data_IF_449120511812
#
_entry.id   IF_449120511812
#
_cell.length_a   1.000
_cell.length_b   1.000
_cell.length_c   1.000
_cell.angle_alpha   90.00
_cell.angle_beta   90.00
_cell.angle_gamma   90.00
#
_symmetry.space_group_name_H-M   'P 1'
#
loop_
_entity.id
_entity.type
_entity.pdbx_description
1 polymer ?
#
# COMPACT_ATOMS: atom_id res chain seq x y z
N UNK A 1 -22.91 7.16 7.47
CA UNK A 1 -21.87 7.69 8.32
C UNK A 1 -21.15 6.73 7.79
N UNK A 2 -20.08 6.54 8.82
CA UNK A 2 -19.18 5.79 8.07
C UNK A 2 -19.00 4.75 8.69
N UNK A 3 -18.45 3.85 7.71
CA UNK A 3 -18.65 2.32 7.90
C UNK A 3 -17.30 1.34 8.60
N UNK A 4 -16.25 2.23 8.92
CA UNK A 4 -14.74 2.19 9.66
C UNK A 4 -14.17 3.49 10.02
N UNK A 5 -14.23 3.26 11.44
CA UNK A 5 -13.36 4.80 11.80
C UNK A 5 -12.34 4.18 13.04
N UNK A 6 -12.05 5.77 13.66
CA UNK A 6 -10.90 5.31 14.83
C UNK A 6 -11.32 4.28 15.78
N UNK A 7 -10.26 4.38 16.56
CA UNK A 7 -10.75 2.62 17.64
C UNK A 7 -9.60 3.29 18.83
N UNK A 8 -9.45 2.51 20.41
CA UNK A 8 -8.47 2.63 21.02
C UNK A 8 -6.99 2.29 20.15
N UNK A 9 -6.82 1.38 19.60
CA UNK A 9 -5.99 0.39 18.97
C UNK A 9 -5.24 1.40 17.68
N UNK A 10 -6.45 2.00 16.88
CA UNK A 10 -5.80 2.77 15.90
C UNK A 10 -6.27 3.94 16.10
N UNK A 11 -6.23 5.12 16.91
CA UNK A 11 -6.36 6.43 17.41
C UNK A 11 -6.59 7.38 16.72
N UNK A 12 -5.82 7.27 15.05
CA UNK A 12 -5.90 8.57 14.77
C UNK A 12 -6.69 8.46 13.25
N UNK A 13 -6.14 8.55 12.37
CA UNK A 13 -7.09 9.02 10.75
C UNK A 13 -7.17 6.99 10.38
N UNK A 14 -7.86 6.49 9.37
CA UNK A 14 -8.88 5.79 9.16
C UNK A 14 -8.89 6.75 7.73
N UNK A 15 -8.32 5.06 6.34
CA UNK A 15 -8.55 5.58 4.92
C UNK A 15 -7.88 4.88 3.75
N UNK A 16 -8.12 4.83 3.02
CA UNK A 16 -7.35 4.35 1.67
C UNK A 16 -7.99 2.49 1.68
N UNK A 17 -9.52 2.60 1.74
CA UNK A 17 -10.50 1.09 1.37
C UNK A 17 -9.56 0.29 0.37
N UNK A 18 -9.06 -0.39 0.31
CA UNK A 18 -9.31 -1.72 -0.99
C UNK A 18 -10.03 -3.12 -0.26
N UNK A 19 -11.00 -3.21 -1.27
CA UNK A 19 -12.13 -4.55 -0.73
C UNK A 19 -12.05 -5.49 -2.10
N UNK A 20 -12.19 -6.68 -1.11
CA UNK A 20 -12.43 -7.87 -2.13
C UNK A 20 -13.61 -8.81 -1.41
N UNK A 21 -14.23 -9.36 -2.15
CA UNK A 21 -14.97 -10.54 -1.48
C UNK A 21 -14.39 -11.67 -1.86
N UNK A 22 -14.22 -12.38 -0.97
CA UNK A 22 -13.24 -14.03 -1.07
C UNK A 22 -14.62 -14.75 -0.45
N UNK A 23 -15.46 -15.27 -1.30
CA UNK A 23 -16.36 -16.66 -0.98
C UNK A 23 -17.13 -15.88 -0.39
N UNK A 24 -17.69 -16.22 0.96
CA UNK A 24 -18.76 -15.40 1.79
C UNK A 24 -17.98 -14.27 2.31
N UNK A 25 -17.14 -14.13 2.72
CA UNK A 25 -16.51 -13.29 3.59
C UNK A 25 -15.82 -11.54 2.16
N UNK A 26 -16.23 -10.77 2.84
CA UNK A 26 -15.23 -9.18 2.26
C UNK A 26 -14.28 -8.82 3.21
N UNK A 27 -13.02 -8.89 2.65
CA UNK A 27 -11.55 -8.89 3.17
C UNK A 27 -11.55 -6.62 3.05
N UNK A 28 -11.61 -5.94 3.59
CA UNK A 28 -10.65 -4.35 3.58
C UNK A 28 -8.89 -4.48 4.17
N UNK A 29 -8.55 -4.36 3.21
CA UNK A 29 -7.14 -3.35 3.45
C UNK A 29 -6.82 -2.28 3.57
N UNK A 30 -6.48 -1.57 4.66
CA UNK A 30 -6.45 0.01 4.93
C UNK A 30 -5.11 0.62 5.44
N UNK A 31 -5.60 2.02 4.93
CA UNK A 31 -4.62 2.22 6.42
C UNK A 31 -5.37 2.76 7.55
N UNK A 32 -4.41 2.78 8.62
CA UNK A 32 -4.64 3.12 9.77
C UNK A 32 -3.47 4.05 10.74
N UNK A 33 -3.31 5.17 11.37
CA UNK A 33 -2.60 6.27 11.09
C UNK A 33 -2.04 5.97 13.35
N UNK A 34 -1.00 5.38 13.22
CA UNK A 34 -0.68 5.18 14.67
C UNK A 34 0.31 6.39 16.17
N UNK A 35 0.51 7.54 14.90
CA UNK A 35 1.22 8.61 15.85
C UNK A 35 1.07 9.82 15.00
N UNK A 36 1.57 11.19 15.66
CA UNK A 36 1.52 12.14 14.89
C UNK A 36 3.04 12.42 15.04
N UNK A 37 4.51 12.75 14.37
CA UNK A 37 5.95 13.32 15.08
C UNK A 37 5.78 14.69 14.43
N UNK A 38 6.68 15.23 14.72
CA UNK A 38 7.38 16.61 14.78
C UNK A 38 8.30 16.72 13.51
N UNK A 39 8.01 17.18 12.19
CA UNK A 39 8.65 17.91 11.24
C UNK A 39 9.83 18.51 11.86
N UNK A 40 11.14 18.18 11.49
CA UNK A 40 12.24 19.06 12.24
C UNK A 40 12.46 20.11 11.61
N UNK A 41 12.50 20.06 9.81
CA UNK A 41 12.70 21.34 8.96
C UNK A 41 11.51 22.05 8.84
N UNK A 42 10.14 21.84 8.95
CA UNK A 42 9.22 22.53 8.60
C UNK A 42 8.45 22.33 10.27
N UNK A 43 8.04 23.81 10.76
CA UNK A 43 7.13 23.60 11.93
C UNK A 43 5.61 22.56 11.70
N UNK A 44 5.90 21.69 11.76
CA UNK A 44 4.56 20.99 11.04
C UNK A 44 4.23 19.47 11.86
N UNK A 45 3.13 18.87 11.27
CA UNK A 45 3.20 17.53 12.27
C UNK A 45 2.98 16.56 11.40
N UNK A 46 3.86 15.49 11.00
CA UNK A 46 3.85 14.56 10.01
C UNK A 46 3.26 13.40 11.06
N UNK A 47 2.52 12.87 10.07
CA UNK A 47 1.63 11.34 10.27
C UNK A 47 2.11 9.99 9.78
N UNK A 48 2.19 8.98 10.80
CA UNK A 48 2.62 7.59 10.65
C UNK A 48 1.64 6.87 10.69
N UNK A 49 1.38 6.00 9.46
CA UNK A 49 0.31 5.25 9.05
C UNK A 49 0.73 3.99 8.40
N UNK A 50 0.02 2.72 9.03
CA UNK A 50 0.32 1.33 8.47
C UNK A 50 -1.04 0.55 8.14
N UNK A 51 -0.60 -0.23 7.01
CA UNK A 51 -1.58 -1.01 6.13
C UNK A 51 -2.39 -2.11 7.82
N UNK A 52 -3.88 -2.01 8.17
CA UNK A 52 -4.16 -2.58 8.53
C UNK A 52 -5.57 -3.64 7.65
N UNK A 53 -6.12 -4.42 8.46
CA UNK A 53 -6.87 -5.33 7.64
C UNK A 53 -8.15 -5.51 8.37
N UNK A 54 -9.35 -5.57 7.68
CA UNK A 54 -10.62 -6.16 8.61
C UNK A 54 -11.53 -6.78 7.75
N UNK A 55 -12.30 -7.55 8.07
CA UNK A 55 -13.84 -8.56 7.73
C UNK A 55 -15.10 -7.98 7.83
N UNK A 56 -16.04 -8.67 7.18
CA UNK A 56 -17.17 -8.56 7.45
C UNK A 56 -18.18 -9.66 6.16
N UNK A 57 -19.15 -9.76 6.29
CA UNK A 57 -20.09 -10.56 5.84
C UNK A 57 -21.54 -9.74 5.05
N UNK A 58 -21.52 -8.35 5.59
CA UNK A 58 -22.34 -7.42 4.58
C UNK A 58 -21.45 -6.38 3.90
N UNK A 59 -20.35 -6.21 4.10
CA UNK A 59 -19.81 -5.23 3.47
C UNK A 59 -20.14 -3.42 4.55
N UNK A 60 -21.04 -3.64 5.42
CA UNK A 60 -21.10 -2.18 6.27
C UNK A 60 -20.66 -2.48 7.66
N UNK A 61 -20.70 -4.03 7.89
CA UNK A 61 -20.29 -4.23 9.85
C UNK A 61 -18.57 -4.97 9.00
N UNK A 62 -17.86 -3.96 10.09
CA UNK A 62 -16.31 -4.40 9.76
C UNK A 62 -15.85 -4.77 11.11
N UNK A 63 -14.81 -6.00 11.30
CA UNK A 63 -14.23 -6.24 12.11
C UNK A 63 -12.52 -6.35 11.78
N UNK A 64 -12.15 -5.40 12.80
CA UNK A 64 -10.45 -4.54 12.36
C UNK A 64 -10.03 -6.38 13.08
N UNK A 65 -8.58 -6.38 12.61
CA UNK A 65 -7.66 -7.25 13.09
C UNK A 65 -6.76 -6.40 14.28
N UNK A 66 -7.28 -5.23 14.39
CA UNK A 66 -6.34 -4.46 15.01
C UNK A 66 -4.48 -4.41 15.56
N UNK A 67 -4.45 -4.71 14.34
CA UNK A 67 -2.57 -4.84 14.02
C UNK A 67 -2.41 -4.83 12.72
N UNK A 68 -0.92 -4.10 12.48
CA UNK A 68 -0.07 -3.76 11.18
C UNK A 68 0.04 -5.21 10.49
N UNK A 69 0.15 -5.68 9.22
CA UNK A 69 -0.03 -6.89 8.84
C UNK A 69 1.17 -6.49 7.71
N UNK A 70 1.48 -5.54 7.27
CA UNK A 70 3.13 -5.37 6.34
C UNK A 70 4.13 -4.95 6.93
N UNK A 71 5.02 -5.40 7.31
CA UNK A 71 6.89 -5.14 8.03
C UNK A 71 6.99 -3.96 7.66
N UNK A 72 7.85 -3.06 7.97
CA UNK A 72 8.43 -2.06 7.94
C UNK A 72 9.82 -2.62 7.35
N UNK A 73 10.03 -1.76 6.12
CA UNK A 73 11.53 -1.82 5.77
C UNK A 73 12.69 -0.85 6.05
N UNK A 74 11.85 0.38 5.92
CA UNK A 74 12.91 1.80 6.58
C UNK A 74 13.04 1.98 7.84
N UNK A 75 12.34 2.01 8.85
CA UNK A 75 12.18 2.21 10.17
C UNK A 75 10.86 2.24 10.36
N UNK A 76 10.55 2.50 11.89
CA UNK A 76 9.62 2.26 12.82
C UNK A 76 8.37 4.00 12.53
N UNK A 77 9.22 4.86 11.38
CA UNK A 77 8.49 5.58 11.06
C UNK A 77 7.98 5.74 9.45
N UNK A 78 7.88 4.61 9.07
CA UNK A 78 7.71 4.17 7.43
C UNK A 78 6.28 4.43 7.77
N UNK A 79 5.89 5.13 6.61
CA UNK A 79 4.33 5.35 6.43
C UNK A 79 4.26 4.23 5.12
N UNK A 80 3.11 3.25 5.42
CA UNK A 80 2.55 2.64 3.95
C UNK A 80 1.31 3.05 3.65
N UNK A 81 0.99 3.07 2.66
CA UNK A 81 -0.50 3.60 2.20
C UNK A 81 -0.66 3.29 0.54
N UNK A 82 -1.81 2.76 0.53
CA UNK A 82 -3.09 2.51 -0.64
C UNK A 82 -2.74 0.95 -1.08
N UNK A 83 -2.81 0.10 -0.33
CA UNK A 83 -2.96 -0.97 -0.77
C UNK A 83 -3.65 -1.13 -1.70
N UNK A 84 -3.41 -1.82 -2.50
CA UNK A 84 -4.04 -3.01 -4.13
C UNK A 84 -3.88 -4.49 -4.26
N UNK A 85 -4.50 -5.60 -4.15
CA UNK A 85 -4.91 -6.48 -3.90
C UNK A 85 -5.57 -7.36 -4.78
N UNK A 86 -5.11 -8.59 -5.03
CA UNK A 86 -5.38 -9.08 -5.98
C UNK A 86 -5.06 -11.03 -6.03
N UNK A 87 -6.03 -11.75 -5.94
CA UNK A 87 -5.65 -12.98 -5.96
C UNK A 87 -5.01 -13.60 -7.49
N UNK A 88 -4.16 -14.34 -7.46
CA UNK A 88 -3.68 -14.81 -8.73
C UNK A 88 -2.81 -15.76 -8.69
N UNK A 89 -3.14 -17.56 -9.33
CA UNK A 89 -2.19 -18.44 -9.42
C UNK A 89 -2.23 -19.03 -7.73
N UNK A 90 -2.96 -18.77 -6.92
CA UNK A 90 -3.48 -19.61 -5.81
C UNK A 90 -2.77 -18.51 -4.54
N UNK A 91 -2.33 -17.28 -5.28
CA UNK A 91 -1.70 -16.62 -3.73
C UNK A 91 -2.52 -15.29 -3.96
N UNK A 92 -2.64 -14.71 -2.89
CA UNK A 92 -2.97 -12.80 -2.89
C UNK A 92 -1.17 -12.11 -3.02
N UNK A 93 -0.92 -11.47 -4.07
CA UNK A 93 -0.47 -10.18 -3.96
C UNK A 93 -1.36 -8.84 -3.58
N UNK A 94 -0.09 -8.20 -3.05
CA UNK A 94 -0.45 -6.72 -2.49
C UNK A 94 0.79 -5.66 -2.75
N UNK A 95 0.55 -4.78 -3.50
CA UNK A 95 1.23 -3.59 -3.98
C UNK A 95 0.55 -2.77 -3.06
N UNK A 96 1.63 -1.69 -2.67
CA UNK A 96 1.09 -0.60 -1.83
C UNK A 96 2.56 0.30 -2.04
N UNK A 97 2.54 1.62 -1.43
CA UNK A 97 3.35 2.61 -1.31
C UNK A 97 3.80 2.75 -0.06
N UNK A 98 4.71 3.15 0.20
CA UNK A 98 5.59 3.18 1.09
C UNK A 98 6.79 4.40 1.01
N UNK A 99 6.91 5.25 2.20
CA UNK A 99 7.25 6.65 2.53
C UNK A 99 9.05 6.54 3.93
N UNK A 100 9.45 7.26 3.78
CA UNK A 100 9.91 8.38 5.04
C UNK A 100 8.81 9.05 5.30
N UNK A 101 8.42 9.71 6.69
CA UNK A 101 7.28 9.71 7.04
C UNK A 101 7.70 11.70 7.39
N UNK A 102 9.07 11.78 7.52
CA UNK A 102 9.42 13.32 7.12
C UNK A 102 10.57 13.14 5.99
N UNK A 103 10.17 14.08 4.77
CA UNK A 103 11.16 14.14 3.66
C UNK A 103 10.51 14.10 2.67
N UNK A 104 9.87 13.63 2.40
CA UNK A 104 9.33 11.97 0.85
C UNK A 104 9.07 13.41 0.50
N UNK A 105 8.87 15.14 0.79
CA UNK A 105 8.28 15.98 -0.41
C UNK A 105 9.56 16.34 -1.05
N UNK A 106 10.84 16.64 -0.21
CA UNK A 106 11.92 17.26 -0.20
C UNK A 106 12.89 16.56 -0.70
N UNK A 107 13.28 15.22 -0.55
CA UNK A 107 14.12 14.06 -0.71
C UNK A 107 13.90 13.36 -1.91
N UNK A 108 14.26 12.95 -2.96
CA UNK A 108 13.72 11.70 -3.56
C UNK A 108 14.26 10.05 -2.85
N UNK A 109 14.78 10.68 -2.13
CA UNK A 109 15.85 9.21 -1.61
C UNK A 109 14.75 8.99 -0.10
N UNK A 110 13.32 9.83 0.41
CA UNK A 110 13.06 9.16 1.22
C UNK A 110 11.26 9.58 0.60
N UNK A 111 11.24 10.00 -0.60
CA UNK A 111 10.10 9.90 -1.47
C UNK A 111 9.02 8.50 -1.60
N UNK A 112 7.93 8.24 -1.95
CA UNK A 112 7.62 6.98 -2.42
C UNK A 112 8.04 6.19 -3.49
N UNK A 113 8.20 4.98 -2.93
CA UNK A 113 8.50 3.93 -3.63
C UNK A 113 7.16 2.71 -3.57
N UNK A 114 7.06 1.69 -4.50
CA UNK A 114 5.92 0.90 -4.66
C UNK A 114 6.88 -0.23 -3.53
N UNK A 115 6.11 -0.68 -2.76
CA UNK A 115 6.04 -2.24 -1.74
C UNK A 115 5.59 -3.19 -2.51
N UNK A 116 5.72 -4.29 -2.36
CA UNK A 116 5.31 -5.74 -2.36
C UNK A 116 5.25 -6.44 -1.59
N UNK A 117 3.73 -7.39 -1.10
CA UNK A 117 3.85 -8.55 -0.32
C UNK A 117 2.88 -9.24 -1.09
N UNK A 118 3.30 -10.80 -0.77
CA UNK A 118 2.20 -11.84 -0.35
C UNK A 118 2.02 -12.34 0.07
N UNK A 119 0.72 -13.16 0.10
CA UNK A 119 -0.12 -14.11 1.21
C UNK A 119 -0.55 -15.37 0.84
N UNK A 120 -0.50 -16.43 1.31
CA UNK A 120 -1.65 -17.51 1.10
C UNK A 120 -3.04 -17.65 1.79
N UNK A 121 -3.25 -16.92 2.52
CA UNK A 121 -4.32 -16.61 3.91
C UNK A 121 -5.30 -15.15 3.79
N UNK A 122 -4.64 -14.18 2.82
CA UNK A 122 -4.72 -12.52 2.95
C UNK A 122 -4.48 -11.90 4.19
N UNK A 123 -3.91 -12.33 5.26
CA UNK A 123 -3.92 -12.32 6.71
C UNK A 123 -2.62 -12.27 6.73
N UNK A 124 -1.52 -12.94 6.78
CA UNK A 124 0.12 -13.32 6.61
C UNK A 124 0.32 -12.55 5.91
N UNK A 125 1.05 -11.67 5.44
CA UNK A 125 1.83 -11.09 4.77
C UNK A 125 3.11 -11.07 4.60
N UNK A 126 3.85 -11.48 3.57
CA UNK A 126 5.13 -11.64 3.37
C UNK A 126 5.72 -10.73 2.23
N UNK A 127 6.56 -9.41 3.10
CA UNK A 127 6.91 -8.42 2.18
C UNK A 127 8.40 -8.57 1.31
N UNK A 128 8.23 -8.51 0.24
CA UNK A 128 9.27 -8.82 -1.12
C UNK A 128 9.22 -7.72 -2.16
N UNK A 129 9.65 -6.91 -1.57
CA UNK A 129 9.78 -5.50 -2.70
C UNK A 129 10.83 -6.30 -3.87
N UNK A 130 11.75 -6.53 -3.56
CA UNK A 130 12.66 -7.43 -4.90
C UNK A 130 12.63 -7.80 -5.61
N UNK A 131 10.95 -8.52 -5.01
CA UNK A 131 10.54 -9.09 -6.70
C UNK A 131 9.12 -8.38 -7.42
N UNK A 132 8.96 -7.30 -7.02
CA UNK A 132 7.76 -6.15 -7.68
C UNK A 132 8.35 -6.47 -9.24
N UNK A 133 10.08 -6.21 -9.39
CA UNK A 133 10.11 -6.55 -10.80
C UNK A 133 10.39 -4.80 -11.26
N UNK A 134 9.86 -3.74 -10.49
CA UNK A 134 10.22 -2.46 -11.01
C UNK A 134 10.36 -1.79 -9.90
N UNK A 135 11.33 -0.61 -10.09
CA UNK A 135 12.05 0.20 -9.45
C UNK A 135 12.30 2.34 -10.04
N UNK A 136 12.34 3.21 -9.75
CA UNK A 136 12.52 4.30 -10.27
C UNK A 136 13.61 4.53 -11.34
N UNK A 137 12.53 5.07 -12.58
CA UNK A 137 13.88 5.41 -13.73
C UNK A 137 14.53 6.68 -14.19
N UNK A 138 15.94 6.26 -13.80
CA UNK A 138 16.95 7.65 -13.70
C UNK A 138 16.66 8.34 -14.64
N UNK A 139 16.01 9.64 -14.70
CA UNK A 139 15.82 10.82 -15.70
C UNK A 139 14.92 10.22 -16.16
N UNK A 140 13.63 10.01 -15.56
CA UNK A 140 12.65 9.91 -16.56
C UNK A 140 11.27 10.34 -15.44
N UNK A 141 10.00 10.12 -16.13
CA UNK A 141 9.11 10.93 -15.17
C UNK A 141 8.70 10.15 -13.58
N UNK A 142 8.85 8.76 -14.03
CA UNK A 142 9.29 8.10 -12.03
C UNK A 142 10.63 8.31 -11.53
N UNK A 143 11.65 9.12 -11.99
CA UNK A 143 12.63 8.78 -11.08
C UNK A 143 12.95 9.36 -10.01
N UNK A 144 12.14 10.18 -9.31
CA UNK A 144 11.85 10.59 -8.05
C UNK A 144 11.03 9.75 -7.26
N UNK A 145 10.14 9.50 -7.30
CA UNK A 145 8.84 8.94 -7.04
C UNK A 145 8.03 7.77 -7.78
N UNK A 146 7.62 6.89 -7.35
CA UNK A 146 6.27 6.07 -7.91
C UNK A 146 5.34 5.93 -6.90
N UNK A 147 4.31 6.11 -6.57
CA UNK A 147 2.87 5.85 -5.63
C UNK A 147 1.92 5.88 -6.40
N UNK A 148 0.91 5.55 -5.24
CA UNK A 148 -0.58 5.04 -5.60
C UNK A 148 -0.54 4.27 -6.89
N UNK A 149 -0.36 2.90 -6.34
CA UNK A 149 -0.14 1.65 -7.01
C UNK A 149 -1.62 1.18 -6.90
N UNK A 150 -1.99 0.82 -8.13
CA UNK A 150 -2.90 -0.31 -8.67
C UNK A 150 -2.97 -1.18 -8.96
N UNK A 151 -3.73 -2.48 -8.75
CA UNK A 151 -3.26 -3.75 -9.55
C UNK A 151 -4.88 -4.10 -10.16
N UNK A 152 -4.27 -4.39 -11.46
CA UNK A 152 -5.57 -4.86 -12.41
C UNK A 152 -5.58 -6.29 -13.22
N UNK A 153 -6.58 -6.82 -13.26
CA UNK A 153 -6.85 -8.31 -14.13
C UNK A 153 -6.93 -8.07 -14.79
N UNK A 154 -7.03 -8.40 -15.94
CA UNK A 154 -7.72 -8.35 -17.45
C UNK A 154 -7.15 -9.38 -18.40
N UNK A 155 -8.09 -10.51 -19.00
CA UNK A 155 -8.01 -11.71 -19.50
C UNK A 155 -6.71 -12.37 -18.85
N UNK A 156 -6.74 -12.40 -17.96
CA UNK A 156 -5.52 -13.19 -16.86
C UNK A 156 -4.33 -12.41 -17.03
N UNK A 157 -3.93 -11.86 -17.84
CA UNK A 157 -2.74 -11.12 -17.23
C UNK A 157 -3.34 -9.79 -16.23
N UNK A 158 -2.31 -9.33 -15.43
CA UNK A 158 -2.05 -9.12 -14.37
C UNK A 158 -1.07 -7.93 -14.49
N UNK A 159 -1.72 -6.22 -14.75
CA UNK A 159 -1.33 -5.32 -14.46
C UNK A 159 -1.27 -4.16 -13.43
N UNK A 160 0.08 -3.40 -13.53
CA UNK A 160 0.21 -2.05 -12.54
C UNK A 160 0.23 -0.99 -13.15
N UNK A 161 -1.17 0.03 -12.75
CA UNK A 161 -0.74 1.45 -12.86
C UNK A 161 -0.08 2.22 -11.40
N UNK A 162 0.29 2.91 -11.80
CA UNK A 162 1.07 3.87 -10.89
C UNK A 162 1.23 5.32 -11.51
N UNK A 163 1.53 6.44 -10.28
CA UNK A 163 1.92 7.63 -10.54
C UNK A 163 3.48 7.57 -10.29
N UNK A 164 4.17 8.28 -11.55
CA UNK A 164 5.33 9.07 -10.89
C UNK A 164 5.14 10.27 -10.19
N UNK A 165 6.35 11.10 -10.78
CA UNK A 165 7.00 12.34 -9.87
C UNK A 165 6.07 13.00 -9.51
N UNK A 166 6.10 13.77 -8.31
CA UNK A 166 5.38 15.66 -7.71
C UNK A 166 3.92 14.06 -7.52
N UNK A 167 3.40 13.22 -7.31
CA UNK A 167 2.32 12.66 -7.46
C UNK A 167 1.51 12.62 -8.29
N UNK A 168 2.14 12.37 -9.50
CA UNK A 168 1.57 12.33 -10.94
C UNK A 168 1.19 13.33 -11.27
N UNK A 169 2.16 14.01 -11.41
CA UNK A 169 2.03 15.58 -12.08
C UNK A 169 1.99 15.79 -13.71
N UNK A 170 3.02 14.61 -14.00
CA UNK A 170 2.92 13.94 -15.05
C UNK A 170 2.45 12.70 -15.91
N UNK A 171 1.75 12.55 -15.18
CA UNK A 171 0.76 11.47 -15.64
C UNK A 171 0.92 9.81 -14.42
N UNK A 172 0.58 8.84 -14.48
CA UNK A 172 0.89 7.52 -14.06
C UNK A 172 0.72 6.78 -15.55
N UNK A 173 1.72 5.87 -15.19
CA UNK A 173 2.36 5.02 -15.92
C UNK A 173 1.63 3.06 -16.07
N UNK A 174 1.80 2.26 -16.68
CA UNK A 174 1.54 0.98 -16.61
C UNK A 174 2.59 0.18 -16.89
N UNK A 175 2.64 -0.91 -15.48
CA UNK A 175 3.89 -2.01 -15.86
C UNK A 175 2.63 -3.29 -16.05
N UNK A 176 3.33 -4.07 -16.38
CA UNK A 176 2.55 -5.72 -16.74
C UNK A 176 3.33 -6.77 -16.29
N UNK A 177 2.74 -7.44 -15.59
CA UNK A 177 3.45 -8.47 -14.93
C UNK A 177 3.25 -9.84 -16.06
N UNK A 178 4.77 -9.98 -16.47
CA UNK A 178 4.73 -11.50 -17.15
C UNK A 178 4.49 -12.98 -16.58
N UNK A 179 4.03 -13.82 -17.33
CA UNK A 179 3.57 -14.88 -16.97
C UNK A 179 4.47 -15.66 -16.09
N UNK A 180 5.39 -15.81 -16.93
CA UNK A 180 7.23 -16.62 -15.94
C UNK A 180 7.53 -16.00 -14.42
N UNK A 181 7.15 -15.19 -14.39
CA UNK A 181 7.37 -14.39 -12.98
C UNK A 181 6.91 -14.75 -11.84
N UNK A 182 5.73 -15.29 -11.86
CA UNK A 182 4.95 -15.37 -10.53
C UNK A 182 5.08 -17.22 -10.50
N UNK A 183 6.09 -17.78 -10.79
CA UNK A 183 5.77 -19.18 -10.65
C UNK A 183 7.32 -20.02 -9.67
N UNK A 184 7.97 -18.44 -9.53
CA UNK A 184 9.33 -18.75 -8.31
C UNK A 184 8.38 -18.66 -6.79
#
# INVERSE_FOLDING_TARGET
>A
GPVLSATLDEPFLVGDPFVLKLKDTYHMWYIYGIRWIQNPIKDVKERVYKIGHATSTDAVNWVKTNRQIVDDKLNVDECQALPSVIFHNGKYHMVFCYRQAVGFRENSKDAYRIGYAYSTDGLNWIRDDENLGIDTTAGDWDSDMMCYPHLCSVNEKVYLLYNGNNFGKTGFGLAMMEENELQK
#
